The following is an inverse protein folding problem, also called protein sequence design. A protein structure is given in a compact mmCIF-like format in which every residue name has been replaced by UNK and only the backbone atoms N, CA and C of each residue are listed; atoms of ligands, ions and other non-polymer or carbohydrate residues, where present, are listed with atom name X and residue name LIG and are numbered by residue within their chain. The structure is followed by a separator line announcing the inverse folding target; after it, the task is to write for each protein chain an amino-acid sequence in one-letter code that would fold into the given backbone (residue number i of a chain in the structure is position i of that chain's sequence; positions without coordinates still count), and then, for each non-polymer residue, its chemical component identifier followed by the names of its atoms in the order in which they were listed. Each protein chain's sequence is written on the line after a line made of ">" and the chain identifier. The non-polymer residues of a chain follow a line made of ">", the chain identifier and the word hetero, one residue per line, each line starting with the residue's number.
data_IF_476468914183
#
_entry.id   IF_476468914183
#
_cell.length_a   1.000
_cell.length_b   1.000
_cell.length_c   1.000
_cell.angle_alpha   90.00
_cell.angle_beta   90.00
_cell.angle_gamma   90.00
#
_symmetry.space_group_name_H-M   'P 1'
#
loop_
_entity.id
_entity.type
_entity.pdbx_description
1 polymer ?
#
# COMPACT_ATOMS: atom_id res chain seq x y z
N UNK A 1 -19.82 18.52 2.21
CA UNK A 1 -19.15 17.71 0.70
C UNK A 1 -18.24 17.07 1.52
N UNK A 2 -18.50 15.50 1.17
CA UNK A 2 -17.28 14.66 1.91
C UNK A 2 -16.61 13.72 0.69
N UNK A 3 -15.33 13.49 1.14
CA UNK A 3 -14.45 13.37 -0.41
C UNK A 3 -14.27 11.72 -0.17
N UNK A 4 -14.49 11.28 -0.78
CA UNK A 4 -13.76 9.71 -0.99
C UNK A 4 -12.41 9.21 -0.96
N UNK A 5 -11.86 8.74 0.35
CA UNK A 5 -11.10 8.13 0.27
C UNK A 5 -10.22 6.94 -0.27
N UNK A 6 -10.87 6.12 -1.33
CA UNK A 6 -10.36 4.90 -1.82
C UNK A 6 -11.40 5.11 -3.11
N UNK A 7 -11.17 4.37 -3.82
CA UNK A 7 -11.53 3.98 -5.57
C UNK A 7 -12.40 2.20 -5.19
N UNK A 8 -14.08 2.52 -5.31
CA UNK A 8 -14.80 1.13 -4.94
C UNK A 8 -15.95 1.66 -5.92
N UNK A 9 -16.58 0.46 -6.84
CA UNK A 9 -18.00 0.58 -7.42
C UNK A 9 -18.99 -0.52 -6.59
N UNK A 10 -20.08 0.40 -6.50
CA UNK A 10 -21.51 -0.42 -6.55
C UNK A 10 -22.67 -0.70 -7.44
N UNK A 11 -23.43 -1.70 -6.77
CA UNK A 11 -24.26 -1.44 -8.09
C UNK A 11 -25.46 -0.83 -7.65
N UNK A 12 -25.95 -0.34 -8.41
CA UNK A 12 -27.01 1.06 -8.16
C UNK A 12 -27.94 0.64 -9.18
N UNK A 13 -29.26 0.75 -8.78
CA UNK A 13 -30.23 0.70 -10.30
C UNK A 13 -29.92 -0.16 -11.31
N UNK A 14 -29.59 -1.52 -11.00
CA UNK A 14 -29.09 -1.93 -12.19
C UNK A 14 -27.40 -1.84 -12.98
N UNK A 15 -26.82 -0.78 -12.27
CA UNK A 15 -25.78 0.00 -12.93
C UNK A 15 -24.74 0.02 -12.35
N UNK A 16 -23.22 -0.29 -12.22
CA UNK A 16 -22.22 -0.32 -11.47
C UNK A 16 -21.94 1.26 -11.75
N UNK A 17 -21.85 1.89 -10.46
CA UNK A 17 -21.84 3.35 -10.07
C UNK A 17 -19.71 3.08 -9.49
N UNK A 18 -19.08 3.77 -10.09
CA UNK A 18 -17.80 3.50 -9.68
C UNK A 18 -17.70 5.05 -9.01
N UNK A 19 -17.03 5.31 -7.34
CA UNK A 19 -16.62 6.15 -7.18
C UNK A 19 -15.11 6.39 -7.21
N UNK A 20 -14.33 7.55 -7.36
CA UNK A 20 -12.98 7.75 -7.20
C UNK A 20 -12.48 8.42 -5.89
N UNK A 21 -11.09 7.69 -5.71
CA UNK A 21 -10.54 8.42 -4.62
C UNK A 21 -10.34 10.01 -5.31
N UNK A 22 -10.75 10.53 -3.92
CA UNK A 22 -10.60 11.92 -4.35
C UNK A 22 -11.76 12.81 -4.65
N UNK A 23 -12.94 12.00 -5.30
CA UNK A 23 -13.95 12.62 -5.72
C UNK A 23 -14.63 12.99 -4.68
N UNK A 24 -15.23 14.30 -4.66
CA UNK A 24 -16.35 15.20 -3.44
C UNK A 24 -17.69 14.72 -3.81
N UNK A 25 -18.83 14.11 -2.81
CA UNK A 25 -19.67 13.31 -3.00
C UNK A 25 -20.59 14.41 -1.64
N UNK A 26 -21.87 14.70 -1.86
CA UNK A 26 -22.89 15.80 -1.02
C UNK A 26 -22.88 14.90 0.14
N UNK A 27 -23.39 15.39 1.25
CA UNK A 27 -23.15 15.14 2.64
C UNK A 27 -24.77 14.01 2.59
N UNK A 28 -25.75 14.73 1.49
CA UNK A 28 -26.90 13.61 1.70
C UNK A 28 -26.55 12.87 0.51
N UNK A 29 -25.85 12.13 0.31
CA UNK A 29 -25.58 11.05 -0.53
C UNK A 29 -25.92 9.67 0.16
N UNK A 30 -26.92 8.76 -0.32
CA UNK A 30 -26.93 7.63 0.27
C UNK A 30 -26.06 6.83 0.61
N UNK A 31 -24.79 6.99 -0.35
CA UNK A 31 -23.61 6.06 -0.17
C UNK A 31 -22.83 6.43 1.34
N UNK A 32 -23.00 6.98 1.95
CA UNK A 32 -22.49 8.09 3.05
C UNK A 32 -23.18 7.37 4.18
N UNK A 33 -24.55 6.69 4.31
CA UNK A 33 -25.08 5.71 5.21
C UNK A 33 -24.57 4.59 5.39
N UNK A 34 -24.28 3.32 3.80
CA UNK A 34 -23.44 2.34 3.82
C UNK A 34 -22.01 2.33 3.97
N UNK A 35 -21.20 3.22 3.55
CA UNK A 35 -19.71 3.22 3.39
C UNK A 35 -19.31 4.75 3.62
N UNK A 36 -19.64 5.23 4.97
CA UNK A 36 -19.19 6.63 5.37
C UNK A 36 -17.93 6.07 6.05
N UNK A 37 -17.39 5.67 6.07
CA UNK A 37 -16.12 4.87 6.52
C UNK A 37 -15.04 5.10 5.31
N UNK A 38 -15.21 5.77 4.26
CA UNK A 38 -15.00 5.64 3.00
C UNK A 38 -14.34 7.00 1.97
N UNK A 39 -15.57 8.05 3.53
CA UNK A 39 -15.92 9.17 3.16
C UNK A 39 -15.37 10.29 4.60
N UNK A 40 -14.36 10.89 3.86
CA UNK A 40 -13.48 12.06 5.01
C UNK A 40 -14.13 13.40 4.91
N UNK A 41 -14.26 14.10 5.88
CA UNK A 41 -14.09 15.70 5.75
C UNK A 41 -13.25 16.17 4.91
N UNK A 42 -13.43 17.05 4.13
CA UNK A 42 -12.14 17.98 3.12
C UNK A 42 -11.67 18.64 4.19
N UNK A 43 -10.64 18.31 5.14
CA UNK A 43 -9.92 18.81 5.81
C UNK A 43 -9.14 19.81 4.92
N UNK A 44 -9.64 21.33 5.08
CA UNK A 44 -8.77 22.80 4.34
C UNK A 44 -7.41 22.49 4.95
N UNK A 45 -6.46 22.02 4.42
CA UNK A 45 -4.86 22.20 3.93
C UNK A 45 -4.65 21.59 4.95
N UNK A 46 -2.94 20.99 3.90
CA UNK A 46 -1.94 21.08 4.34
C UNK A 46 -1.47 21.62 2.82
N UNK A 47 -0.28 22.33 2.69
CA UNK A 47 0.13 22.25 1.58
C UNK A 47 1.84 21.59 1.43
N UNK A 48 1.32 20.44 0.62
CA UNK A 48 2.30 19.68 0.26
C UNK A 48 2.49 19.50 -1.14
N UNK A 49 3.11 21.04 -2.11
CA UNK A 49 3.01 20.77 -3.02
C UNK A 49 3.67 19.77 -4.29
N UNK A 50 2.80 18.98 -5.32
CA UNK A 50 4.00 18.89 -6.54
C UNK A 50 2.95 18.83 -7.51
N UNK A 51 3.24 19.98 -8.33
CA UNK A 51 2.04 20.21 -9.36
C UNK A 51 2.15 19.44 -10.35
N UNK A 52 0.27 19.78 -11.25
CA UNK A 52 0.36 19.10 -12.23
C UNK A 52 0.99 17.83 -13.17
N UNK A 53 0.02 17.48 -13.30
CA UNK A 53 -0.32 16.53 -14.34
C UNK A 53 -1.55 16.40 -15.29
N UNK A 54 -1.36 18.10 -16.42
CA UNK A 54 -2.14 17.86 -17.15
C UNK A 54 -2.72 16.22 -17.82
N UNK A 55 -4.21 16.40 -18.00
CA UNK A 55 -5.11 15.07 -18.47
C UNK A 55 -4.63 15.32 -19.72
N UNK A 56 -3.69 15.04 -20.06
CA UNK A 56 -3.70 14.82 -21.68
C UNK A 56 -4.45 14.05 -22.50
N UNK A 57 -5.99 14.12 -21.93
CA UNK A 57 -7.13 13.31 -23.22
C UNK A 57 -6.12 12.99 -24.90
N UNK A 58 -5.37 11.92 -24.97
CA UNK A 58 -4.93 11.52 -26.31
C UNK A 58 -5.65 10.26 -26.25
N UNK A 59 -6.43 9.91 -27.10
CA UNK A 59 -7.03 8.92 -27.72
C UNK A 59 -5.83 7.82 -28.50
N UNK A 60 -5.65 6.93 -27.55
CA UNK A 60 -4.90 5.61 -27.92
C UNK A 60 -5.58 4.98 -28.81
N UNK A 61 -5.14 4.60 -30.34
CA UNK A 61 -5.52 3.77 -31.16
C UNK A 61 -5.15 2.50 -30.56
N UNK A 62 -5.57 0.98 -31.01
CA UNK A 62 -5.46 0.04 -30.57
C UNK A 62 -4.55 -0.84 -31.54
N UNK A 63 -3.54 -1.44 -30.78
CA UNK A 63 -2.48 -1.60 -30.91
C UNK A 63 -0.99 -2.02 -30.49
N UNK A 64 -0.52 -1.32 -29.56
CA UNK A 64 0.82 -0.83 -29.03
C UNK A 64 0.94 -1.68 -27.89
N UNK A 65 1.56 -2.82 -28.13
CA UNK A 65 2.36 -3.96 -27.51
C UNK A 65 2.95 -3.05 -26.15
N UNK A 66 2.35 -2.78 -25.08
CA UNK A 66 3.01 -2.18 -24.29
C UNK A 66 4.15 -3.61 -23.56
N UNK A 67 5.80 -2.89 -23.43
CA UNK A 67 6.83 -3.41 -22.65
C UNK A 67 6.39 -3.05 -21.15
N UNK A 68 5.57 -3.50 -20.11
CA UNK A 68 5.79 -3.45 -18.98
C UNK A 68 7.11 -3.60 -18.15
N UNK A 69 7.38 -1.96 -18.17
CA UNK A 69 8.42 -1.67 -16.92
C UNK A 69 7.50 -1.95 -15.66
N UNK A 70 8.19 -3.10 -14.65
CA UNK A 70 7.39 -3.09 -13.45
C UNK A 70 7.94 -1.87 -12.80
N UNK A 71 6.45 -1.17 -12.10
CA UNK A 71 6.45 -0.28 -11.14
C UNK A 71 7.65 -0.50 -10.74
N UNK A 72 8.76 0.75 -10.34
CA UNK A 72 10.35 0.83 -9.09
C UNK A 72 9.65 1.07 -7.98
N UNK A 73 9.55 -0.47 -7.36
CA UNK A 73 9.64 -0.12 -6.06
C UNK A 73 10.18 0.37 -5.33
N UNK A 74 9.16 1.79 -4.17
CA UNK A 74 9.93 2.79 -3.24
C UNK A 74 11.19 2.36 -2.99
N UNK A 75 12.07 2.62 -3.26
CA UNK A 75 13.35 1.86 -3.20
C UNK A 75 14.14 2.59 -1.47
N UNK A 76 13.25 2.57 -0.73
CA UNK A 76 13.46 3.06 0.49
C UNK A 76 13.30 1.94 1.66
N UNK A 77 14.25 1.99 2.38
CA UNK A 77 14.36 0.62 3.68
C UNK A 77 13.02 0.82 4.25
N UNK A 78 12.57 -0.76 4.13
CA UNK A 78 11.32 -1.18 4.64
C UNK A 78 10.81 -0.47 5.91
N UNK A 79 9.62 -0.10 6.25
CA UNK A 79 9.21 0.37 7.34
C UNK A 79 8.34 -0.60 8.62
N UNK A 80 8.64 -1.54 9.51
CA UNK A 80 7.35 -2.40 10.10
C UNK A 80 6.38 -1.55 10.60
N UNK A 81 6.35 -0.71 11.30
CA UNK A 81 5.77 0.16 11.45
C UNK A 81 4.71 0.95 10.79
N UNK A 82 4.73 0.99 9.69
CA UNK A 82 3.61 1.58 8.11
C UNK A 82 2.80 0.28 7.93
N UNK A 83 3.47 -1.06 8.62
CA UNK A 83 3.05 -2.22 7.86
C UNK A 83 2.17 -3.27 9.04
N UNK A 84 1.00 -3.98 8.61
CA UNK A 84 0.55 -4.84 9.44
C UNK A 84 1.36 -6.31 9.38
N UNK A 85 1.23 -6.62 10.91
CA UNK A 85 2.34 -7.88 11.14
C UNK A 85 2.22 -9.16 10.12
N UNK A 86 0.86 -9.55 9.54
CA UNK A 86 1.24 -10.48 8.02
C UNK A 86 1.95 -9.56 7.11
N UNK A 87 1.92 -8.49 6.55
CA UNK A 87 2.73 -7.93 5.83
C UNK A 87 4.30 -8.10 6.35
N UNK A 88 4.63 -7.62 7.44
CA UNK A 88 5.94 -7.56 8.18
C UNK A 88 6.35 -9.06 8.04
N UNK A 89 5.61 -9.94 7.96
CA UNK A 89 6.26 -11.35 8.56
C UNK A 89 6.18 -11.91 6.58
N UNK A 90 5.31 -11.21 5.84
CA UNK A 90 5.53 -11.93 4.28
C UNK A 90 6.79 -11.06 3.64
N UNK A 91 6.82 -9.70 3.86
CA UNK A 91 8.45 -9.00 3.38
C UNK A 91 9.57 -9.96 4.36
N UNK A 92 9.87 -10.35 5.52
CA UNK A 92 10.83 -10.59 5.97
C UNK A 92 10.58 -12.40 5.24
N UNK A 93 9.52 -12.81 4.79
CA UNK A 93 9.69 -14.38 4.16
C UNK A 93 10.98 -14.08 2.45
N UNK A 94 10.80 -12.54 2.01
CA UNK A 94 11.33 -12.43 0.70
C UNK A 94 12.54 -11.84 1.22
N UNK A 95 12.61 -11.61 1.75
CA UNK A 95 14.02 -10.34 2.63
C UNK A 95 15.36 -11.37 2.84
N UNK A 96 16.77 -10.69 2.26
CA UNK A 96 17.83 -10.86 2.66
C UNK A 96 18.33 -11.23 4.14
N UNK A 97 19.22 -11.35 4.60
CA UNK A 97 19.50 -11.82 6.11
C UNK A 97 19.61 -10.43 6.99
N UNK A 98 20.68 -9.49 5.85
CA UNK A 98 20.97 -8.01 6.57
C UNK A 98 19.31 -7.17 6.56
N UNK A 99 18.63 -7.49 5.59
CA UNK A 99 17.23 -6.48 5.85
C UNK A 99 16.36 -7.24 6.49
N UNK A 100 16.28 -8.30 6.77
CA UNK A 100 15.32 -9.21 7.86
C UNK A 100 15.80 -8.69 9.51
N UNK A 101 17.35 -9.06 9.59
CA UNK A 101 18.04 -8.13 10.78
C UNK A 101 17.73 -6.93 10.80
N UNK A 102 17.40 -6.15 10.32
CA UNK A 102 17.67 -4.99 10.15
C UNK A 102 15.37 -4.40 10.53
N UNK A 103 14.61 -4.82 10.13
CA UNK A 103 13.58 -5.00 10.21
C UNK A 103 12.79 -5.49 11.78
N UNK A 104 13.84 -6.66 12.06
CA UNK A 104 13.65 -6.89 12.85
C UNK A 104 14.11 -6.13 14.47
N UNK A 105 14.83 -5.35 13.91
CA UNK A 105 15.69 -4.45 15.29
C UNK A 105 15.11 -3.60 15.29
N UNK A 106 13.96 -2.50 14.23
CA UNK A 106 13.23 -1.60 14.17
C UNK A 106 11.65 -1.92 14.86
N UNK A 107 11.23 -3.39 14.73
CA UNK A 107 10.21 -3.92 15.10
C UNK A 107 10.17 -4.11 16.77
N UNK A 108 11.61 -4.20 17.14
CA UNK A 108 11.82 -4.57 18.51
C UNK A 108 12.06 -3.55 19.17
N UNK A 109 12.43 -2.81 18.10
CA UNK A 109 12.72 -0.67 19.33
C UNK A 109 11.16 -0.10 19.30
N UNK A 110 10.56 -0.75 18.42
CA UNK A 110 9.18 -0.29 18.28
C UNK A 110 8.69 0.08 19.85
N UNK A 111 7.50 1.22 20.03
CA UNK A 111 6.50 1.26 21.33
C UNK A 111 5.61 0.27 21.46
N UNK A 112 5.70 -0.59 20.92
CA UNK A 112 5.07 -1.85 20.97
C UNK A 112 4.96 -3.03 20.18
N UNK A 113 5.96 -3.57 20.35
CA UNK A 113 6.62 -4.86 20.04
C UNK A 113 5.37 -6.07 19.24
N UNK A 114 5.65 -6.41 18.41
CA UNK A 114 4.10 -7.26 18.50
C UNK A 114 4.88 -8.61 18.68
N UNK A 115 4.48 -9.32 19.42
CA UNK A 115 5.19 -10.51 20.01
C UNK A 115 5.54 -11.91 19.01
N UNK A 116 4.41 -11.75 18.04
CA UNK A 116 4.27 -12.73 17.62
C UNK A 116 5.95 -12.79 16.46
N UNK A 117 5.95 -11.28 15.78
CA UNK A 117 7.04 -11.47 15.06
C UNK A 117 8.52 -11.49 15.87
N UNK A 118 8.50 -10.68 17.63
CA UNK A 118 9.44 -11.29 18.15
C UNK A 118 10.00 -12.88 18.30
N UNK A 119 9.37 -13.18 18.76
CA UNK A 119 9.49 -15.34 18.90
C UNK A 119 9.41 -15.23 17.26
N UNK A 120 9.56 -15.10 16.21
CA UNK A 120 9.35 -15.56 15.14
C UNK A 120 11.14 -14.81 14.45
N UNK A 121 11.41 -14.40 15.36
CA UNK A 121 13.12 -13.12 15.14
C UNK A 121 14.64 -14.79 14.64
N UNK A 122 14.24 -15.62 15.60
CA UNK A 122 15.43 -16.79 15.15
C UNK A 122 15.19 -17.51 13.63
N UNK A 123 13.74 -17.91 13.50
CA UNK A 123 13.05 -18.75 12.68
C UNK A 123 13.74 -17.35 11.13
N UNK A 124 13.06 -16.34 11.13
CA UNK A 124 13.51 -15.64 10.20
C UNK A 124 14.67 -15.41 9.60
N UNK A 125 15.55 -15.32 10.64
CA UNK A 125 17.01 -14.87 9.94
C UNK A 125 17.64 -16.54 9.69
N UNK A 126 17.21 -17.22 10.31
CA UNK A 126 17.35 -18.51 9.61
C UNK A 126 17.18 -19.10 8.26
N UNK A 127 15.75 -18.67 7.88
CA UNK A 127 15.25 -18.78 6.95
C UNK A 127 15.62 -17.73 5.82
N UNK A 128 16.26 -16.74 6.18
CA UNK A 128 16.99 -15.84 5.54
C UNK A 128 17.85 -15.86 4.78
N UNK A 129 18.66 -16.86 6.15
CA UNK A 129 20.63 -17.01 5.77
C UNK A 129 20.28 -18.03 4.84
N UNK A 130 19.25 -19.08 4.85
CA UNK A 130 19.25 -20.43 4.01
C UNK A 130 19.32 -20.01 2.66
N UNK A 131 18.02 -18.87 2.34
CA UNK A 131 17.84 -18.25 1.14
C UNK A 131 18.97 -17.63 0.71
N UNK A 132 19.74 -16.53 1.05
CA UNK A 132 20.99 -16.08 0.43
C UNK A 132 21.92 -16.85 0.19
N UNK A 133 22.15 -18.06 0.56
CA UNK A 133 23.30 -19.67 0.55
C UNK A 133 22.68 -19.82 -0.57
N UNK A 134 21.42 -20.04 -0.67
CA UNK A 134 20.96 -20.12 -2.16
C UNK A 134 20.77 -19.68 -2.94
N UNK A 135 20.66 -18.44 -3.22
CA UNK A 135 21.24 -16.99 -4.05
C UNK A 135 22.26 -16.74 -4.36
N UNK A 136 23.10 -17.15 -3.56
CA UNK A 136 24.37 -17.03 -4.41
C UNK A 136 25.32 -18.12 -4.51
N UNK A 137 24.63 -19.68 -4.50
CA UNK A 137 25.21 -20.74 -5.28
C UNK A 137 24.30 -20.90 -6.43
N UNK A 138 23.48 -20.09 -7.23
CA UNK A 138 23.28 -20.02 -8.45
C UNK A 138 24.21 -18.53 -9.44
#
# INVERSE_FOLDING_TARGET
>A
MQRCTQSFSIWRDGAPVAFVAGQLIDDKHPILKTHRHLFEEPQATHPGATPLRAVEQTTAEPGTVRTLTPPAVDSGPFNPGEHNAKEVLAYLDTASEAEALRVLDVEAAADSPRAGITKLREKALADARARDEQASAE
#
